data_IF_000158853570
#
_entry.id   IF_000158853570
#
_cell.length_a   1.000
_cell.length_b   1.000
_cell.length_c   1.000
_cell.angle_alpha   90.00
_cell.angle_beta   90.00
_cell.angle_gamma   90.00
#
_symmetry.space_group_name_H-M   'P 1'
#
loop_
_entity.id
_entity.type
_entity.pdbx_description
1 polymer ?
#
# COMPACT_ATOMS: atom_id res chain seq x y z
N UNK A 1 22.63 -9.57 -28.02
CA UNK A 1 20.92 -11.01 -27.89
C UNK A 1 21.03 -11.78 -26.91
N UNK A 2 20.56 -11.94 -25.88
CA UNK A 2 20.42 -13.01 -25.03
C UNK A 2 19.54 -14.05 -25.18
N UNK A 3 18.97 -14.83 -25.56
CA UNK A 3 17.61 -15.85 -26.61
C UNK A 3 17.10 -15.93 -24.99
N UNK A 4 15.97 -16.02 -25.04
CA UNK A 4 15.63 -16.27 -23.23
C UNK A 4 15.37 -17.82 -23.71
N UNK A 5 16.06 -18.81 -23.02
CA UNK A 5 15.58 -20.28 -23.16
C UNK A 5 14.58 -20.50 -23.28
N UNK A 6 13.91 -21.47 -23.98
CA UNK A 6 13.24 -22.42 -23.83
C UNK A 6 12.55 -22.71 -22.19
N UNK A 7 11.26 -21.82 -21.92
CA UNK A 7 10.55 -22.22 -20.48
C UNK A 7 10.04 -23.61 -20.41
N UNK A 8 10.53 -24.85 -19.54
CA UNK A 8 10.04 -25.98 -19.31
C UNK A 8 8.60 -25.76 -19.29
N UNK A 9 8.16 -26.75 -20.51
CA UNK A 9 6.49 -26.83 -20.69
C UNK A 9 5.42 -27.01 -19.52
N UNK A 10 4.65 -26.19 -19.23
CA UNK A 10 3.58 -25.73 -18.42
C UNK A 10 2.32 -27.00 -18.45
N UNK A 11 3.12 -27.81 -19.67
CA UNK A 11 1.90 -28.34 -20.37
C UNK A 11 0.98 -29.72 -19.83
N UNK A 12 1.93 -30.09 -18.84
CA UNK A 12 1.57 -31.54 -18.15
C UNK A 12 0.91 -31.26 -16.69
N UNK A 13 0.08 -30.13 -16.19
CA UNK A 13 -0.74 -29.79 -14.84
C UNK A 13 -2.20 -29.41 -15.34
N UNK A 14 -2.25 -28.97 -17.03
CA UNK A 14 -3.83 -28.59 -17.27
C UNK A 14 -4.59 -29.49 -18.22
N UNK A 15 -4.40 -30.82 -17.83
CA UNK A 15 -5.50 -31.64 -18.80
C UNK A 15 -6.31 -32.31 -17.97
N UNK A 16 -6.68 -31.90 -16.80
CA UNK A 16 -7.61 -32.46 -16.33
C UNK A 16 -8.79 -31.19 -15.60
N UNK A 17 -9.29 -30.82 -17.13
CA UNK A 17 -10.16 -29.72 -17.01
C UNK A 17 -11.93 -30.11 -17.08
N UNK A 18 -12.23 -31.45 -17.76
CA UNK A 18 -13.21 -31.75 -18.30
C UNK A 18 -14.28 -32.73 -17.02
N UNK A 19 -14.12 -32.44 -15.80
CA UNK A 19 -14.75 -34.27 -15.05
C UNK A 19 -15.11 -33.03 -13.55
N UNK A 20 -15.44 -31.76 -12.88
CA UNK A 20 -15.70 -31.93 -11.69
C UNK A 20 -17.32 -31.25 -11.86
N UNK A 21 -18.35 -31.42 -11.93
CA UNK A 21 -20.13 -31.03 -11.60
C UNK A 21 -20.22 -29.93 -10.31
N UNK A 22 -21.07 -29.25 -10.55
CA UNK A 22 -21.76 -28.24 -10.00
C UNK A 22 -21.95 -28.63 -8.33
N UNK A 23 -20.69 -27.66 -7.70
CA UNK A 23 -21.30 -27.78 -6.39
C UNK A 23 -21.16 -26.22 -6.49
N UNK A 24 -22.11 -25.23 -5.27
CA UNK A 24 -21.70 -24.45 -5.20
C UNK A 24 -20.58 -23.65 -4.46
N UNK A 25 -19.91 -22.65 -4.42
CA UNK A 25 -19.29 -21.65 -3.78
C UNK A 25 -17.99 -20.90 -4.07
N UNK A 26 -17.27 -22.45 -4.30
CA UNK A 26 -15.73 -22.83 -4.61
C UNK A 26 -15.82 -22.90 -6.10
N UNK A 27 -15.61 -22.00 -7.04
CA UNK A 27 -14.61 -22.50 -8.52
C UNK A 27 -13.27 -23.03 -8.18
N UNK A 28 -12.88 -24.29 -8.54
CA UNK A 28 -11.90 -24.52 -7.87
C UNK A 28 -10.82 -24.04 -8.73
N UNK A 29 -9.88 -23.04 -8.21
CA UNK A 29 -8.71 -22.68 -8.81
C UNK A 29 -7.73 -23.51 -8.64
N UNK A 30 -7.13 -23.92 -9.81
CA UNK A 30 -5.49 -25.04 -9.53
C UNK A 30 -4.73 -24.10 -8.30
N UNK A 31 -4.05 -24.87 -7.33
CA UNK A 31 -2.98 -24.21 -6.41
C UNK A 31 -1.69 -23.75 -7.40
N UNK A 32 -1.61 -22.35 -6.81
CA UNK A 32 -0.87 -21.78 -7.57
C UNK A 32 0.10 -21.52 -6.86
N UNK A 33 1.84 -21.85 -7.13
CA UNK A 33 3.10 -21.49 -6.01
C UNK A 33 3.68 -20.05 -6.80
N UNK A 34 3.29 -19.30 -5.50
CA UNK A 34 3.78 -17.63 -5.67
C UNK A 34 4.78 -17.39 -5.07
N UNK A 35 6.16 -17.14 -5.50
CA UNK A 35 6.83 -16.21 -5.01
C UNK A 35 6.80 -14.48 -4.94
N UNK A 36 6.31 -13.95 -3.21
CA UNK A 36 6.39 -12.67 -3.47
C UNK A 36 8.12 -12.28 -2.86
N UNK A 37 8.19 -11.26 -3.43
CA UNK A 37 9.62 -10.72 -3.21
C UNK A 37 9.64 -9.16 -3.05
N UNK A 38 9.82 -9.01 -1.70
CA UNK A 38 10.16 -7.68 -0.97
C UNK A 38 11.56 -7.18 -1.32
N UNK A 39 11.68 -5.91 -1.16
CA UNK A 39 13.45 -5.38 -1.60
C UNK A 39 13.85 -5.47 -0.36
N UNK A 40 12.99 -5.02 1.05
CA UNK A 40 13.24 -4.52 1.89
C UNK A 40 13.16 -5.22 3.04
N UNK A 41 13.70 -5.23 4.26
CA UNK A 41 13.76 -6.18 5.60
C UNK A 41 12.64 -5.85 6.31
N UNK A 42 11.79 -7.15 6.42
CA UNK A 42 10.60 -7.59 7.28
C UNK A 42 10.64 -7.20 8.68
N UNK A 43 12.23 -7.15 9.17
CA UNK A 43 12.35 -6.58 10.67
C UNK A 43 12.11 -4.94 11.13
N UNK A 44 11.81 -4.23 9.96
CA UNK A 44 11.61 -2.97 9.86
C UNK A 44 9.83 -2.70 9.21
N UNK A 45 9.05 -2.41 10.08
CA UNK A 45 7.58 -2.06 9.54
C UNK A 45 7.72 -0.76 8.22
N UNK A 46 7.14 -1.08 7.30
CA UNK A 46 6.67 -0.52 6.44
C UNK A 46 5.59 -0.81 5.51
N UNK A 47 5.03 0.06 4.51
CA UNK A 47 3.60 -0.03 3.74
C UNK A 47 3.76 -0.76 2.61
N UNK A 48 4.91 -1.29 2.18
CA UNK A 48 5.31 -2.63 0.93
C UNK A 48 4.93 -3.40 1.74
N UNK A 49 5.82 -3.32 3.22
CA UNK A 49 5.97 -4.73 3.47
C UNK A 49 4.47 -5.70 4.09
N UNK A 50 3.77 -4.56 4.61
CA UNK A 50 2.32 -5.13 5.36
C UNK A 50 1.36 -5.00 3.94
N UNK A 51 1.83 -4.55 2.97
CA UNK A 51 0.92 -5.15 1.43
C UNK A 51 0.87 -6.58 1.36
N UNK A 52 2.88 -7.01 1.32
CA UNK A 52 2.98 -8.05 0.89
C UNK A 52 2.01 -9.36 1.73
N UNK A 53 2.67 -8.81 3.08
CA UNK A 53 1.99 -9.63 4.42
C UNK A 53 0.42 -10.39 4.24
N UNK A 54 -0.34 -8.63 3.43
CA UNK A 54 -1.57 -8.60 3.29
C UNK A 54 -1.97 -9.98 2.30
N UNK A 55 -1.22 -9.86 1.17
CA UNK A 55 -1.19 -10.05 -0.32
C UNK A 55 -1.35 -11.78 0.48
N UNK A 56 0.41 -12.01 0.98
CA UNK A 56 0.26 -13.42 1.50
C UNK A 56 -0.98 -14.39 2.07
N UNK A 57 -1.75 -13.39 3.66
CA UNK A 57 -2.50 -14.29 4.00
C UNK A 57 -3.86 -14.43 3.00
N UNK A 58 -4.24 -13.70 2.22
CA UNK A 58 -5.16 -13.76 0.99
C UNK A 58 -5.00 -14.91 0.07
N UNK A 59 -3.77 -14.87 -0.18
CA UNK A 59 -3.71 -15.90 -1.13
C UNK A 59 -3.54 -17.39 -0.51
N UNK A 60 -2.88 -17.25 0.70
CA UNK A 60 -3.30 -18.44 1.82
C UNK A 60 -4.72 -18.86 1.90
N UNK A 61 -5.34 -17.83 2.33
CA UNK A 61 -6.57 -18.20 2.60
C UNK A 61 -7.23 -18.98 1.51
N UNK A 62 -6.92 -18.67 -0.07
CA UNK A 62 -7.36 -18.85 -1.34
C UNK A 62 -6.59 -20.38 -2.11
N UNK A 63 -5.74 -20.67 -0.83
CA UNK A 63 -5.54 -22.36 -1.56
C UNK A 63 -4.43 -22.40 -1.88
N UNK A 64 -3.40 -21.11 -1.86
CA UNK A 64 -2.26 -21.07 -2.74
C UNK A 64 -0.92 -21.55 -2.02
N UNK A 65 -0.36 -21.78 -2.82
CA UNK A 65 1.22 -21.97 -2.04
C UNK A 65 2.30 -20.87 -2.40
N UNK A 66 2.58 -20.11 -0.81
CA UNK A 66 2.81 -18.19 -0.94
C UNK A 66 3.70 -18.15 -0.25
N UNK A 67 5.12 -18.21 -1.12
CA UNK A 67 6.58 -17.92 -0.35
C UNK A 67 7.37 -16.31 -0.55
N UNK A 68 7.35 -15.63 0.63
CA UNK A 68 7.79 -14.60 0.49
C UNK A 68 9.53 -14.36 0.86
N UNK A 69 10.25 -13.94 -0.04
CA UNK A 69 11.98 -13.68 -0.17
C UNK A 69 11.93 -12.32 0.23
N UNK A 70 12.97 -11.91 1.43
CA UNK A 70 13.14 -10.32 1.47
C UNK A 70 14.72 -10.62 2.49
N UNK A 71 15.31 -9.56 1.72
CA UNK A 71 16.36 -9.78 2.50
C UNK A 71 16.10 -9.06 4.39
N UNK A 72 17.34 -9.85 4.92
CA UNK A 72 17.37 -10.06 6.49
C UNK A 72 18.82 -10.46 7.35
N UNK A 73 18.80 -9.23 7.66
CA UNK A 73 20.06 -9.53 8.61
C UNK A 73 21.47 -10.11 9.09
N UNK A 74 21.50 -11.22 8.14
CA UNK A 74 22.62 -12.40 8.45
C UNK A 74 23.85 -12.33 7.45
N UNK A 75 25.30 -12.49 7.61
CA UNK A 75 25.88 -12.13 6.73
C UNK A 75 26.18 -13.72 6.07
N UNK A 76 26.09 -14.18 4.86
CA UNK A 76 25.93 -15.00 3.71
C UNK A 76 24.99 -16.29 4.03
N UNK A 77 23.87 -16.15 4.66
CA UNK A 77 22.99 -17.06 4.93
C UNK A 77 21.34 -16.78 4.11
N UNK A 78 20.72 -18.21 3.66
CA UNK A 78 19.81 -18.39 3.16
C UNK A 78 19.20 -19.00 4.30
N UNK A 79 17.98 -17.83 5.64
CA UNK A 79 17.25 -18.41 6.48
C UNK A 79 15.96 -18.79 5.82
N UNK A 80 15.47 -20.21 6.41
CA UNK A 80 13.99 -20.43 5.89
C UNK A 80 13.34 -20.61 7.01
N UNK A 81 11.97 -20.65 6.88
CA UNK A 81 10.99 -20.65 8.04
C UNK A 81 9.33 -21.01 6.92
N UNK A 82 8.81 -21.32 7.39
CA UNK A 82 7.49 -21.85 6.91
C UNK A 82 6.98 -20.48 5.97
N UNK A 83 7.35 -20.96 4.68
CA UNK A 83 6.41 -19.48 3.51
C UNK A 83 7.31 -18.43 3.76
N UNK A 84 8.48 -18.46 4.21
CA UNK A 84 9.74 -17.61 4.22
C UNK A 84 10.84 -17.52 3.79
N UNK A 85 11.87 -17.12 3.05
CA UNK A 85 13.09 -16.88 2.89
C UNK A 85 14.02 -15.38 3.43
N UNK A 86 14.67 -15.41 4.15
CA UNK A 86 15.08 -14.18 4.95
C UNK A 86 16.41 -14.48 3.58
N UNK A 87 17.64 -13.42 2.89
CA UNK A 87 18.16 -13.49 2.02
C UNK A 87 19.05 -12.45 2.49
N UNK A 88 20.25 -12.63 2.60
CA UNK A 88 21.84 -11.53 2.56
C UNK A 88 21.55 -10.48 3.64
N UNK A 89 22.41 -9.64 3.87
CA UNK A 89 22.94 -8.76 4.94
C UNK A 89 21.93 -7.30 4.37
N UNK A 90 21.43 -6.62 5.40
CA UNK A 90 20.86 -5.77 5.37
C UNK A 90 21.60 -4.35 5.46
N UNK A 91 21.59 -3.21 4.90
CA UNK A 91 22.00 -2.10 4.59
C UNK A 91 20.95 -0.68 5.08
N UNK A 92 20.74 0.00 5.91
CA UNK A 92 19.82 1.31 5.97
C UNK A 92 20.09 2.31 5.13
N UNK A 93 18.86 2.79 4.38
CA UNK A 93 18.86 3.64 3.11
C UNK A 93 17.70 4.82 3.41
N UNK A 94 17.74 5.88 3.44
CA UNK A 94 16.93 6.83 3.17
C UNK A 94 15.94 6.53 2.57
N UNK A 95 14.28 6.57 2.47
CA UNK A 95 13.55 6.54 1.39
C UNK A 95 12.30 6.96 1.80
N UNK A 96 11.79 7.79 0.94
CA UNK A 96 10.57 8.54 1.20
C UNK A 96 9.82 9.66 2.44
N UNK A 97 11.54 9.98 3.35
CA UNK A 97 11.12 10.55 4.73
C UNK A 97 11.10 9.26 5.38
N UNK A 98 11.76 8.25 5.41
CA UNK A 98 11.39 7.17 6.52
C UNK A 98 12.88 6.25 5.93
N UNK A 99 13.81 5.55 6.94
CA UNK A 99 14.71 4.64 6.92
C UNK A 99 14.53 3.21 6.61
N UNK A 100 14.37 3.09 5.01
CA UNK A 100 14.37 1.37 4.75
C UNK A 100 15.50 0.92 4.83
N UNK A 101 15.66 -0.88 4.75
CA UNK A 101 16.22 -1.81 4.99
C UNK A 101 16.74 -2.29 3.23
N UNK A 102 18.04 -2.60 2.78
CA UNK A 102 17.93 -3.20 1.58
C UNK A 102 18.77 -3.81 1.56
N UNK A 103 19.56 -5.01 0.75
CA UNK A 103 20.58 -6.02 0.92
C UNK A 103 21.42 -4.73 -0.14
N UNK A 104 22.41 -4.83 -0.57
CA UNK A 104 23.52 -4.70 -1.93
C UNK A 104 24.63 -6.03 -1.80
N UNK A 105 24.55 -7.13 -1.55
CA UNK A 105 25.15 -8.72 -1.49
C UNK A 105 24.95 -8.92 -2.91
N UNK A 106 25.67 -8.66 -3.72
CA UNK A 106 25.93 -9.18 -5.27
C UNK A 106 26.14 -10.87 -5.25
N UNK A 107 26.86 -10.96 -4.36
CA UNK A 107 27.29 -12.37 -3.87
C UNK A 107 26.03 -13.56 -3.49
N UNK A 108 25.26 -13.18 -3.66
CA UNK A 108 23.77 -14.36 -3.31
C UNK A 108 23.66 -14.86 -4.74
N UNK A 109 23.86 -14.24 -5.77
CA UNK A 109 23.34 -14.87 -6.85
C UNK A 109 22.96 -16.00 -7.17
N UNK A 110 24.11 -17.03 -6.85
CA UNK A 110 23.96 -18.23 -6.65
C UNK A 110 22.85 -18.81 -5.97
N UNK A 111 22.74 -18.43 -4.70
CA UNK A 111 21.74 -18.49 -3.66
C UNK A 111 20.31 -18.28 -4.35
N UNK A 112 20.17 -17.39 -4.63
CA UNK A 112 18.84 -17.19 -5.18
C UNK A 112 18.83 -17.81 -6.75
N UNK A 113 19.34 -17.76 -7.31
CA UNK A 113 19.25 -19.05 -8.57
C UNK A 113 18.87 -20.22 -8.60
N UNK A 114 19.49 -20.98 -6.99
CA UNK A 114 19.26 -22.11 -6.93
C UNK A 114 18.02 -22.11 -5.98
N UNK A 115 17.61 -21.35 -5.31
CA UNK A 115 16.36 -20.88 -4.52
C UNK A 115 15.08 -20.92 -5.62
N UNK A 116 15.18 -20.72 -6.81
CA UNK A 116 14.30 -20.34 -7.60
C UNK A 116 14.38 -21.42 -8.95
N UNK A 117 15.22 -22.51 -8.79
CA UNK A 117 15.19 -23.37 -9.61
C UNK A 117 14.97 -24.69 -8.32
N UNK A 118 14.77 -24.67 -7.22
CA UNK A 118 14.32 -25.60 -6.02
C UNK A 118 13.23 -25.78 -5.88
N UNK A 119 12.57 -24.05 -5.91
CA UNK A 119 11.37 -23.76 -5.13
C UNK A 119 10.06 -23.50 -6.65
N UNK A 120 10.60 -23.89 -8.00
CA UNK A 120 9.45 -23.61 -9.03
C UNK A 120 8.59 -22.68 -9.18
N UNK A 121 8.46 -21.75 -8.82
CA UNK A 121 7.54 -20.94 -8.72
C UNK A 121 6.68 -21.12 -10.19
N UNK A 122 5.58 -20.87 -9.92
CA UNK A 122 4.64 -20.49 -11.10
C UNK A 122 4.13 -19.11 -11.36
N UNK A 123 4.64 -18.06 -10.53
CA UNK A 123 4.47 -16.74 -10.57
C UNK A 123 5.48 -16.22 -9.79
N UNK A 124 6.26 -15.15 -10.15
CA UNK A 124 6.79 -14.39 -9.14
C UNK A 124 6.25 -12.73 -9.28
N UNK A 125 6.38 -12.51 -8.02
CA UNK A 125 5.35 -11.03 -7.90
C UNK A 125 6.50 -10.28 -7.16
N UNK A 126 7.30 -8.92 -7.98
CA UNK A 126 7.98 -8.36 -7.29
C UNK A 126 7.46 -7.06 -6.69
N UNK A 127 7.81 -6.77 -5.78
CA UNK A 127 7.74 -4.89 -4.88
C UNK A 127 8.31 -4.67 -5.54
N UNK A 128 8.37 -3.02 -5.66
CA UNK A 128 9.21 -2.24 -6.21
C UNK A 128 10.29 -2.88 -7.16
N UNK A 129 10.05 -3.28 -8.39
CA UNK A 129 11.01 -4.20 -8.96
C UNK A 129 12.42 -3.76 -9.01
N UNK A 130 12.54 -2.47 -8.96
CA UNK A 130 13.72 -1.66 -9.78
C UNK A 130 14.65 -0.99 -8.61
N UNK A 131 13.77 -1.45 -7.24
CA UNK A 131 14.93 -1.46 -5.95
C UNK A 131 16.41 -2.37 -6.32
N UNK A 132 17.75 -2.38 -5.96
CA UNK A 132 18.66 -3.12 -6.34
C UNK A 132 18.65 -3.62 -4.85
N UNK A 133 19.36 -4.98 -4.71
CA UNK A 133 19.62 -5.75 -5.28
C UNK A 133 19.11 -7.20 -5.78
N UNK A 134 18.00 -7.38 -4.62
CA UNK A 134 17.38 -8.84 -4.55
C UNK A 134 16.57 -8.96 -5.42
N UNK A 135 15.53 -7.96 -6.16
CA UNK A 135 14.72 -7.50 -7.08
C UNK A 135 15.46 -8.36 -8.43
N UNK A 136 16.72 -7.83 -8.48
CA UNK A 136 17.95 -7.77 -9.99
C UNK A 136 17.84 -9.28 -9.75
N UNK A 137 18.57 -10.06 -8.71
CA UNK A 137 19.07 -10.74 -8.62
C UNK A 137 17.41 -12.53 -9.11
N UNK A 138 16.73 -11.87 -8.50
CA UNK A 138 15.49 -12.82 -9.24
C UNK A 138 14.88 -12.40 -10.26
N UNK A 139 14.81 -11.70 -10.90
CA UNK A 139 14.81 -11.09 -12.68
C UNK A 139 15.50 -11.48 -13.29
N UNK A 140 16.89 -11.64 -13.05
CA UNK A 140 18.26 -12.36 -13.93
C UNK A 140 17.79 -13.55 -13.90
N UNK A 141 17.35 -14.77 -13.13
CA UNK A 141 16.95 -15.74 -13.03
C UNK A 141 16.21 -16.53 -13.18
N UNK A 142 15.28 -15.63 -12.89
CA UNK A 142 13.32 -16.29 -13.05
C UNK A 142 13.40 -16.41 -14.78
N UNK A 143 12.64 -17.93 -14.55
CA UNK A 143 12.24 -18.60 -15.43
C UNK A 143 10.82 -18.82 -15.90
N UNK A 144 9.81 -18.21 -14.52
CA UNK A 144 8.53 -18.00 -15.03
C UNK A 144 8.14 -16.65 -15.32
N UNK A 145 6.82 -16.23 -14.75
CA UNK A 145 5.98 -15.31 -14.82
C UNK A 145 6.45 -14.59 -14.18
N UNK A 146 6.65 -13.25 -14.35
CA UNK A 146 7.23 -12.12 -13.76
C UNK A 146 6.57 -11.20 -13.60
N UNK A 147 5.64 -10.69 -12.17
CA UNK A 147 4.57 -9.59 -12.38
C UNK A 147 5.51 -8.50 -11.25
N UNK A 148 4.76 -7.26 -11.53
CA UNK A 148 6.08 -6.24 -10.60
C UNK A 148 4.93 -4.96 -10.37
N UNK A 149 5.12 -4.84 -9.01
CA UNK A 149 4.51 -3.79 -8.23
C UNK A 149 5.07 -2.97 -7.83
N UNK A 150 4.69 -1.55 -8.05
CA UNK A 150 5.35 -0.27 -8.32
C UNK A 150 4.33 0.75 -7.02
N UNK A 151 4.74 1.05 -5.91
CA UNK A 151 4.52 1.56 -4.56
C UNK A 151 4.60 3.30 -4.56
N UNK A 152 6.16 3.92 -4.96
CA UNK A 152 6.67 5.08 -4.92
C UNK A 152 6.06 5.79 -6.07
N UNK A 153 5.72 7.34 -4.91
CA UNK A 153 5.46 8.51 -5.52
C UNK A 153 6.15 9.58 -5.53
N UNK A 154 6.60 10.61 -6.68
CA UNK A 154 7.92 10.83 -6.42
C UNK A 154 7.64 12.07 -7.43
N UNK A 155 7.96 13.53 -8.05
CA UNK A 155 7.81 13.68 -9.02
C UNK A 155 8.80 13.71 -10.11
N UNK A 156 9.97 13.14 -9.25
CA UNK A 156 11.48 12.82 -10.58
C UNK A 156 12.34 11.61 -9.50
N UNK A 157 13.07 10.84 -10.39
CA UNK A 157 14.25 10.09 -9.84
C UNK A 157 15.54 10.55 -10.73
N UNK A 158 16.52 11.03 -10.41
CA UNK A 158 18.00 10.89 -10.79
C UNK A 158 18.34 9.71 -11.06
N UNK A 159 18.16 8.44 -9.99
CA UNK A 159 18.07 7.39 -10.24
C UNK A 159 17.50 6.65 -11.22
N UNK A 160 16.63 6.89 -11.79
CA UNK A 160 15.91 5.91 -13.01
C UNK A 160 16.52 7.29 -14.51
N UNK A 161 16.65 8.14 -14.21
CA UNK A 161 17.35 8.68 -15.45
C UNK A 161 18.89 7.89 -15.47
N UNK A 162 19.95 8.01 -14.43
CA UNK A 162 21.11 7.66 -14.61
C UNK A 162 21.32 6.14 -15.30
N UNK A 163 20.47 5.51 -14.50
CA UNK A 163 20.25 4.02 -15.05
C UNK A 163 19.04 3.45 -15.21
N UNK A 164 18.65 4.38 -16.21
CA UNK A 164 17.60 3.98 -17.46
C UNK A 164 17.95 2.71 -18.55
N UNK A 165 19.05 2.86 -18.85
CA UNK A 165 19.06 1.50 -20.09
C UNK A 165 18.96 -0.40 -19.10
N UNK A 166 19.37 0.08 -18.06
CA UNK A 166 20.06 -0.85 -17.03
C UNK A 166 18.33 -1.59 -16.94
N UNK A 167 17.92 -0.13 -16.40
CA UNK A 167 16.11 -0.29 -15.87
C UNK A 167 15.35 -1.14 -16.51
N UNK A 168 15.48 -0.49 -18.12
CA UNK A 168 14.80 -1.19 -19.26
C UNK A 168 14.81 -2.19 -19.47
N UNK A 169 16.08 -2.71 -19.09
CA UNK A 169 16.35 -4.20 -19.18
C UNK A 169 15.90 -5.32 -18.23
N UNK A 170 15.90 -4.68 -17.08
CA UNK A 170 15.03 -4.79 -16.35
C UNK A 170 13.30 -4.85 -16.19
N UNK A 171 12.76 -4.15 -16.56
CA UNK A 171 11.66 -3.69 -16.93
C UNK A 171 10.75 -4.75 -18.36
N UNK A 172 11.69 -5.39 -18.65
CA UNK A 172 11.27 -6.15 -19.95
C UNK A 172 11.35 -7.62 -19.82
N UNK A 173 11.58 -7.54 -18.57
CA UNK A 173 11.91 -9.14 -17.57
C UNK A 173 10.39 -9.26 -16.65
N UNK A 174 9.69 -8.00 -16.95
CA UNK A 174 8.27 -8.09 -16.27
C UNK A 174 7.41 -8.32 -17.47
N UNK A 175 6.30 -9.45 -16.94
CA UNK A 175 5.34 -10.24 -17.99
C UNK A 175 4.42 -9.18 -17.51
N UNK A 176 3.80 -8.45 -16.49
CA UNK A 176 2.44 -7.56 -15.93
C UNK A 176 3.35 -6.51 -14.59
N UNK A 177 3.05 -5.64 -14.69
CA UNK A 177 2.61 -4.50 -14.39
C UNK A 177 1.63 -3.58 -13.77
N UNK A 178 1.94 -3.60 -12.34
CA UNK A 178 0.77 -3.17 -11.45
C UNK A 178 1.48 -1.48 -10.64
N UNK A 179 0.58 -0.45 -10.53
CA UNK A 179 0.94 0.46 -9.61
C UNK A 179 -0.45 0.52 -8.92
N UNK A 180 0.11 1.14 -7.54
CA UNK A 180 -0.95 1.21 -6.13
C UNK A 180 -1.77 2.52 -6.85
N UNK A 181 -1.54 3.31 -7.51
CA UNK A 181 -2.21 4.08 -7.50
C UNK A 181 -2.14 5.09 -9.36
N UNK A 182 -2.49 5.95 -9.54
CA UNK A 182 -2.65 7.06 -10.84
C UNK A 182 -1.00 7.71 -10.61
N UNK A 183 -1.07 8.49 -9.48
CA UNK A 183 0.47 8.93 -9.34
C UNK A 183 1.62 8.03 -8.97
N UNK A 184 1.44 6.75 -8.51
CA UNK A 184 2.59 6.17 -8.63
C UNK A 184 2.01 5.35 -10.30
N UNK A 185 1.70 5.04 -10.79
CA UNK A 185 1.75 5.11 -12.40
C UNK A 185 2.37 5.98 -12.87
N UNK A 186 2.03 7.22 -13.08
CA UNK A 186 2.28 8.45 -13.32
C UNK A 186 4.06 8.92 -13.60
N UNK A 187 4.52 8.55 -12.25
CA UNK A 187 5.77 8.29 -11.69
C UNK A 187 6.70 7.61 -12.87
N UNK A 188 6.22 6.14 -12.64
CA UNK A 188 7.03 5.48 -13.55
C UNK A 188 7.17 4.98 -14.77
N UNK A 189 5.94 5.71 -15.32
CA UNK A 189 5.70 6.13 -16.66
C UNK A 189 5.69 6.68 -17.24
N UNK A 190 6.94 8.07 -16.16
CA UNK A 190 7.31 9.20 -17.00
C UNK A 190 8.96 8.60 -17.49
N UNK A 191 9.63 7.34 -16.81
CA UNK A 191 11.08 6.58 -17.36
C UNK A 191 10.61 5.68 -17.94
N UNK A 192 9.99 4.76 -18.07
CA UNK A 192 9.41 2.85 -18.37
C UNK A 192 7.80 3.15 -19.22
N UNK A 193 7.67 3.12 -20.24
CA UNK A 193 6.45 3.38 -20.68
C UNK A 193 5.88 1.81 -20.78
N UNK A 194 4.64 2.33 -20.81
CA UNK A 194 3.89 1.08 -21.59
C UNK A 194 2.25 0.88 -20.36
N UNK A 195 1.85 -0.57 -20.43
CA UNK A 195 0.99 -0.72 -19.50
C UNK A 195 1.14 -1.40 -17.99
N UNK A 196 -0.20 -0.37 -17.53
CA UNK A 196 -0.37 -0.56 -16.16
C UNK A 196 -1.65 -1.36 -15.59
N UNK A 197 -1.35 -1.79 -15.00
CA UNK A 197 -2.85 -2.09 -13.88
C UNK A 197 -2.94 -1.62 -12.58
N UNK A 198 -3.98 -0.34 -12.53
CA UNK A 198 -3.71 0.07 -11.27
C UNK A 198 -4.89 -0.18 -10.18
N UNK A 199 -3.89 -1.17 -9.12
CA UNK A 199 -4.58 -2.01 -8.35
C UNK A 199 -3.95 -1.59 -6.84
N UNK A 200 -5.07 -0.53 -5.91
CA UNK A 200 -4.56 -0.11 -4.67
C UNK A 200 -4.20 -0.54 -3.44
N UNK A 201 -3.47 -0.34 -2.51
CA UNK A 201 -3.14 -0.80 -1.24
C UNK A 201 -4.84 -0.83 -0.78
N UNK A 202 -4.51 -2.65 -0.19
CA UNK A 202 -6.06 -2.42 0.73
C UNK A 202 -6.02 -2.41 2.46
N UNK A 203 -7.08 -2.12 2.63
CA UNK A 203 -7.44 -2.41 4.27
C UNK A 203 -8.00 -3.80 4.38
N UNK A 204 -7.93 -4.44 5.77
CA UNK A 204 -8.67 -5.00 7.24
C UNK A 204 -10.15 -4.33 6.73
N UNK A 205 -10.78 -4.10 6.49
CA UNK A 205 -12.40 -3.46 6.69
C UNK A 205 -12.95 -4.26 8.29
N UNK A 206 -12.80 -5.53 8.37
CA UNK A 206 -13.28 -6.05 9.42
C UNK A 206 -12.97 -5.35 10.02
N UNK A 207 -11.66 -5.34 10.54
CA UNK A 207 -10.71 -4.52 12.00
C UNK A 207 -11.54 -3.36 12.26
N UNK A 208 -11.97 -2.29 11.18
CA UNK A 208 -12.68 -0.90 11.84
C UNK A 208 -13.91 -1.02 11.84
N UNK A 209 -14.28 -2.02 10.81
CA UNK A 209 -16.23 -2.31 11.71
C UNK A 209 -16.27 -2.41 12.72
N UNK A 210 -17.80 -2.01 12.95
CA UNK A 210 -18.08 -2.17 14.58
C UNK A 210 -17.53 -2.26 15.42
N UNK A 211 -16.60 -1.41 15.78
CA UNK A 211 -15.81 -1.43 16.94
C UNK A 211 -16.41 -0.53 17.88
N UNK A 212 -16.20 -0.82 19.21
CA UNK A 212 -16.31 -0.21 20.24
C UNK A 212 -15.84 1.17 20.57
N UNK A 213 -16.28 2.62 20.68
CA UNK A 213 -15.53 3.51 20.84
C UNK A 213 -15.60 3.65 22.12
N UNK A 214 -14.25 4.42 23.03
CA UNK A 214 -14.01 5.01 23.92
C UNK A 214 -15.05 5.46 24.74
N UNK A 215 -15.40 4.96 26.27
CA UNK A 215 -15.74 6.07 26.84
C UNK A 215 -16.50 7.49 26.84
N UNK A 216 -15.51 8.24 26.32
CA UNK A 216 -15.43 9.63 25.99
C UNK A 216 -16.07 9.95 25.14
N UNK A 217 -16.36 9.10 23.97
CA UNK A 217 -17.32 9.74 22.76
C UNK A 217 -18.62 10.04 22.78
N UNK A 218 -19.24 9.78 24.28
CA UNK A 218 -20.36 10.42 24.23
C UNK A 218 -20.32 11.08 25.46
N UNK A 219 -19.73 12.04 25.73
CA UNK A 219 -19.37 12.98 26.45
C UNK A 219 -19.77 14.74 25.95
N UNK A 220 -20.36 14.58 24.61
CA UNK A 220 -20.56 15.93 24.47
C UNK A 220 -19.84 16.67 23.66
N UNK A 221 -18.36 16.26 23.82
CA UNK A 221 -17.15 16.97 23.62
C UNK A 221 -17.05 16.56 21.93
N UNK A 222 -17.01 17.59 21.22
CA UNK A 222 -16.29 17.26 19.81
C UNK A 222 -15.57 16.91 18.83
N UNK A 223 -14.99 15.87 18.52
CA UNK A 223 -13.19 15.41 18.48
C UNK A 223 -12.71 15.52 16.91
N UNK A 224 -11.84 15.92 16.65
CA UNK A 224 -11.36 16.15 15.53
C UNK A 224 -9.80 15.18 15.45
N UNK A 225 -9.74 13.89 14.99
CA UNK A 225 -8.43 12.93 14.89
C UNK A 225 -8.36 12.92 13.88
N UNK A 226 -6.40 13.54 13.98
CA UNK A 226 -5.62 13.01 13.16
C UNK A 226 -4.68 12.03 13.54
N UNK A 227 -4.58 10.97 12.34
CA UNK A 227 -3.56 9.90 12.56
C UNK A 227 -2.17 9.86 11.40
N UNK A 228 -1.09 9.66 12.12
CA UNK A 228 -0.24 9.61 11.19
C UNK A 228 1.27 9.68 11.93
N UNK A 229 2.63 9.91 11.43
CA UNK A 229 3.69 10.83 11.89
C UNK A 229 3.39 12.06 11.95
N UNK A 230 3.38 12.77 12.62
CA UNK A 230 3.19 13.76 13.10
C UNK A 230 4.19 14.79 13.12
N UNK A 231 5.54 14.76 13.18
CA UNK A 231 6.67 15.53 12.91
C UNK A 231 6.97 15.53 10.92
N UNK A 232 6.76 14.82 10.34
CA UNK A 232 6.60 15.19 9.01
C UNK A 232 5.66 16.11 8.05
N UNK A 233 6.64 17.38 7.85
CA UNK A 233 6.05 18.37 7.59
C UNK A 233 5.08 18.00 6.14
N UNK A 234 4.83 17.20 5.66
CA UNK A 234 4.22 16.67 4.64
C UNK A 234 2.95 16.56 5.09
N UNK A 235 2.62 15.91 6.20
CA UNK A 235 1.65 15.54 7.05
C UNK A 235 0.45 16.36 7.44
N UNK A 236 1.00 17.62 7.60
CA UNK A 236 0.36 18.60 7.29
C UNK A 236 -0.31 19.05 8.86
N UNK A 237 0.35 18.61 9.87
CA UNK A 237 -0.23 18.83 11.47
C UNK A 237 -0.60 20.93 11.74
N UNK A 238 0.67 21.02 11.36
CA UNK A 238 0.90 22.39 11.46
C UNK A 238 -0.24 23.29 10.84
N UNK A 239 -1.07 22.64 9.99
CA UNK A 239 -2.16 23.27 9.44
C UNK A 239 -3.66 23.03 10.12
N UNK A 240 -3.76 21.85 10.83
CA UNK A 240 -4.83 21.52 11.35
C UNK A 240 -4.61 22.28 12.62
N UNK A 241 -3.29 22.32 13.06
CA UNK A 241 -3.42 22.98 14.69
C UNK A 241 -3.90 24.37 14.76
N UNK A 242 -3.26 25.36 13.07
CA UNK A 242 -3.57 26.75 12.72
C UNK A 242 -5.31 26.83 12.36
N UNK A 243 -6.00 25.81 12.18
CA UNK A 243 -7.62 25.30 11.88
C UNK A 243 -8.33 25.60 13.27
N UNK A 244 -7.70 24.90 14.05
CA UNK A 244 -8.50 24.32 15.37
C UNK A 244 -8.93 25.68 16.18
N UNK A 245 -8.24 27.22 16.41
CA UNK A 245 -9.32 28.54 17.26
C UNK A 245 -10.27 28.94 15.65
N UNK A 246 -10.20 28.62 14.92
CA UNK A 246 -11.12 28.69 14.24
C UNK A 246 -12.30 27.66 14.29
N UNK A 247 -12.16 26.79 14.17
CA UNK A 247 -13.52 25.74 14.53
C UNK A 247 -13.91 26.35 15.67
N UNK A 248 -13.14 26.26 16.71
CA UNK A 248 -13.07 26.39 18.10
C UNK A 248 -14.27 27.81 18.40
N UNK A 249 -14.47 28.71 17.42
CA UNK A 249 -15.43 29.66 17.38
C UNK A 249 -16.56 29.49 17.36
N UNK A 250 -17.00 27.84 16.39
CA UNK A 250 -18.49 27.64 16.57
C UNK A 250 -18.56 26.43 17.11
N UNK A 251 -17.22 25.79 17.72
CA UNK A 251 -17.30 24.65 18.44
C UNK A 251 -16.50 25.01 19.50
N UNK A 252 -16.73 25.27 20.82
CA UNK A 252 -16.22 25.76 21.82
C UNK A 252 -15.48 25.00 22.57
N UNK A 253 -15.61 23.63 22.65
CA UNK A 253 -15.00 22.88 23.35
C UNK A 253 -13.97 21.39 22.16
N UNK A 254 -14.66 22.05 21.28
CA UNK A 254 -14.00 21.14 20.26
C UNK A 254 -12.53 20.83 20.56
N UNK A 255 -12.52 19.34 20.65
CA UNK A 255 -10.61 18.76 20.81
C UNK A 255 -10.17 18.41 19.58
N UNK A 256 -8.83 18.00 19.50
CA UNK A 256 -8.08 17.62 18.44
C UNK A 256 -7.01 16.68 19.42
N UNK A 257 -7.34 14.95 18.61
CA UNK A 257 -6.92 14.12 19.34
C UNK A 257 -5.97 13.87 18.19
N UNK A 258 -4.53 13.62 18.77
CA UNK A 258 -3.46 13.12 17.45
C UNK A 258 -2.63 11.90 17.73
N UNK A 259 -3.29 11.23 16.69
CA UNK A 259 -2.26 9.30 17.13
C UNK A 259 -0.72 9.40 16.10
N UNK A 260 -0.01 8.85 16.63
CA UNK A 260 1.21 8.30 15.94
C UNK A 260 2.60 9.03 16.40
N UNK A 261 3.62 8.36 15.86
CA UNK A 261 4.79 9.16 16.30
C UNK A 261 4.87 10.65 16.24
N UNK A 262 5.83 11.07 17.09
CA UNK A 262 6.01 12.56 17.11
C UNK A 262 6.60 12.89 17.83
N UNK A 263 6.76 14.22 18.40
CA UNK A 263 7.62 14.96 19.14
C UNK A 263 6.67 16.18 19.30
N UNK A 264 5.78 16.15 20.49
CA UNK A 264 4.81 17.35 20.39
C UNK A 264 5.59 18.69 21.12
N UNK A 265 6.54 18.93 21.37
CA UNK A 265 7.49 19.95 21.61
C UNK A 265 7.53 20.86 20.52
N UNK A 266 7.86 20.37 19.58
CA UNK A 266 7.97 21.09 17.64
C UNK A 266 6.97 21.88 17.63
N UNK A 267 5.85 21.86 18.35
CA UNK A 267 5.10 22.23 17.88
C UNK A 267 4.41 23.28 18.69
N UNK A 268 5.31 23.68 20.24
CA UNK A 268 5.05 24.09 21.45
C UNK A 268 4.99 25.57 20.99
N UNK A 269 5.87 26.28 20.28
CA UNK A 269 5.79 28.01 19.94
C UNK A 269 4.80 28.00 19.04
N UNK A 270 4.31 27.07 17.89
CA UNK A 270 3.74 27.29 17.02
C UNK A 270 2.13 27.21 18.08
N UNK A 271 2.09 26.28 18.51
CA UNK A 271 0.69 26.33 19.47
C UNK A 271 0.22 27.86 20.48
N UNK A 272 1.21 28.59 20.89
CA UNK A 272 1.88 29.59 21.75
C UNK A 272 0.95 30.63 20.80
N UNK A 273 1.57 30.84 19.63
CA UNK A 273 1.85 32.11 18.75
C UNK A 273 0.04 32.13 18.34
N UNK A 274 -0.50 31.04 17.86
CA UNK A 274 -1.68 31.28 17.43
C UNK A 274 -2.74 30.60 18.72
N UNK A 275 -3.03 30.21 20.15
CA UNK A 275 -3.76 30.33 20.97
C UNK A 275 -4.30 28.94 20.69
N UNK A 276 -3.47 27.70 20.69
CA UNK A 276 -4.24 25.94 19.78
C UNK A 276 -4.18 25.86 21.87
N UNK A 277 -5.72 25.40 21.82
CA UNK A 277 -5.71 24.62 23.25
C UNK A 277 -6.72 23.66 22.62
N UNK A 278 -7.12 22.69 23.34
CA UNK A 278 -8.09 21.29 23.57
C UNK A 278 -7.04 20.06 22.62
N UNK A 279 -5.69 20.05 22.40
CA UNK A 279 -5.04 19.11 21.46
C UNK A 279 -4.05 18.56 22.56
N UNK A 280 -4.61 16.71 22.44
CA UNK A 280 -4.35 15.59 22.92
C UNK A 280 -3.37 15.04 22.18
N UNK A 281 -2.10 14.79 22.78
CA UNK A 281 -1.27 13.96 21.88
C UNK A 281 -0.81 12.80 22.36
N UNK A 282 -1.61 11.71 21.94
CA UNK A 282 -1.45 10.71 22.86
C UNK A 282 -0.52 9.70 22.52
N UNK A 283 0.49 9.87 21.02
CA UNK A 283 1.31 8.74 20.89
C UNK A 283 0.91 8.16 20.17
N UNK A 284 1.89 6.36 19.78
CA UNK A 284 1.22 5.60 18.45
C UNK A 284 0.30 4.76 19.84
N UNK A 285 -0.77 4.95 19.22
CA UNK A 285 -1.91 3.74 18.77
C UNK A 285 -1.46 1.87 18.98
N UNK A 286 -2.15 1.40 20.08
CA UNK A 286 -1.38 -0.45 19.82
C UNK A 286 -2.67 -0.28 18.26
N UNK A 287 -2.26 -1.61 17.65
CA UNK A 287 -3.21 -2.05 16.42
C UNK A 287 -5.20 -2.36 16.83
N UNK A 288 -4.85 -2.57 18.02
CA UNK A 288 -6.19 -2.67 18.68
C UNK A 288 -7.15 -1.86 19.06
N UNK A 289 -6.17 -0.90 19.84
CA UNK A 289 -6.67 1.06 20.06
C UNK A 289 -7.25 1.64 18.55
N UNK A 290 -5.90 1.60 17.97
CA UNK A 290 -6.56 2.58 16.56
C UNK A 290 -7.94 2.46 16.07
N UNK A 291 -8.59 1.44 15.72
CA UNK A 291 -9.60 1.05 15.45
C UNK A 291 -10.58 2.18 16.63
N UNK A 292 -10.28 2.11 17.46
CA UNK A 292 -11.14 2.53 18.45
C UNK A 292 -11.40 4.27 18.45
N UNK A 293 -10.44 4.63 18.05
CA UNK A 293 -10.06 6.11 17.90
C UNK A 293 -10.66 6.76 16.72
N UNK A 294 -10.57 5.99 15.22
CA UNK A 294 -11.61 6.78 14.51
C UNK A 294 -12.81 6.24 14.64
N UNK A 295 -13.53 4.95 15.50
CA UNK A 295 -14.75 5.07 16.20
C UNK A 295 -15.45 6.17 16.96
N UNK A 296 -14.26 7.09 17.64
CA UNK A 296 -14.53 8.01 18.60
C UNK A 296 -15.00 9.16 18.13
N UNK A 297 -14.51 9.82 17.01
CA UNK A 297 -14.47 11.13 16.83
C UNK A 297 -15.13 11.76 15.54
N UNK A 298 -16.06 12.88 15.74
CA UNK A 298 -16.98 13.16 14.74
C UNK A 298 -16.15 13.57 13.44
N UNK A 299 -15.38 13.82 13.56
CA UNK A 299 -14.73 13.93 12.33
C UNK A 299 -12.86 13.24 11.81
N UNK A 300 -12.67 12.79 11.11
CA UNK A 300 -10.93 12.35 11.05
C UNK A 300 -10.76 13.69 10.02
N UNK A 301 -9.45 13.91 10.14
CA UNK A 301 -8.44 14.74 9.49
C UNK A 301 -7.22 14.37 9.11
N UNK A 302 -6.94 14.68 7.57
CA UNK A 302 -6.02 14.21 6.81
C UNK A 302 -5.33 15.67 6.24
N UNK A 303 -4.96 16.47 6.75
CA UNK A 303 -4.73 17.56 6.10
C UNK A 303 -2.95 17.70 5.16
N UNK A 304 -2.69 16.48 4.55
CA UNK A 304 -1.38 16.36 4.10
C UNK A 304 -1.23 17.30 2.93
N UNK A 305 0.08 17.51 2.59
CA UNK A 305 0.49 18.71 1.73
C UNK A 305 1.04 18.40 0.37
N UNK A 306 1.38 16.91 0.38
CA UNK A 306 1.54 16.52 -0.71
C UNK A 306 2.66 15.26 -0.29
N UNK A 307 3.16 13.96 -1.34
CA UNK A 307 3.80 13.40 -0.89
C UNK A 307 3.25 12.28 -0.71
N UNK A 308 1.87 12.13 -0.33
CA UNK A 308 0.97 10.34 -0.62
C UNK A 308 0.68 9.95 -2.12
N UNK A 309 1.01 8.96 -1.65
CA UNK A 309 0.30 8.57 -3.11
C UNK A 309 -0.69 7.64 -2.83
N UNK A 310 -1.25 7.31 -1.99
CA UNK A 310 -2.37 6.75 -1.83
C UNK A 310 -3.73 6.93 -0.50
N UNK A 311 -3.45 7.13 0.91
CA UNK A 311 -4.04 7.18 1.62
C UNK A 311 -4.34 6.80 2.73
N UNK A 312 -3.92 5.33 3.11
CA UNK A 312 -4.70 3.74 3.52
C UNK A 312 -5.25 5.21 4.87
N UNK A 313 -4.55 5.73 5.55
CA UNK A 313 -5.65 6.25 6.66
C UNK A 313 -6.89 6.67 6.53
N UNK A 314 -7.33 7.11 5.17
CA UNK A 314 -8.79 7.91 4.55
C UNK A 314 -9.90 6.71 4.67
N UNK A 315 -9.48 5.11 4.27
CA UNK A 315 -9.95 3.96 4.30
C UNK A 315 -10.28 3.49 5.25
N UNK A 316 -9.17 3.64 6.69
CA UNK A 316 -9.59 2.84 7.89
C UNK A 316 -10.36 3.68 8.69
N UNK A 317 -10.10 5.31 8.14
CA UNK A 317 -11.43 6.28 9.05
C UNK A 317 -12.79 6.20 8.25
N UNK A 318 -12.97 5.57 6.63
CA UNK A 318 -14.06 5.59 6.29
C UNK A 318 -14.84 4.02 6.67
N UNK A 319 -14.10 3.00 6.64
CA UNK A 319 -14.76 1.81 7.12
C UNK A 319 -15.16 1.83 8.87
N UNK A 320 -14.11 2.67 9.79
CA UNK A 320 -14.54 2.80 11.15
C UNK A 320 -15.81 3.41 11.21
N UNK A 321 -16.35 4.44 9.73
CA UNK A 321 -17.73 5.22 10.15
C UNK A 321 -17.74 6.84 10.41
N UNK A 322 -15.93 6.88 10.50
CA UNK A 322 -15.92 8.39 10.69
C UNK A 322 -15.88 9.07 9.05
N UNK A 323 -16.32 10.36 9.05
CA UNK A 323 -16.28 11.53 8.20
C UNK A 323 -15.31 11.91 8.15
N UNK A 324 -14.85 12.01 6.97
CA UNK A 324 -13.54 12.38 6.34
C UNK A 324 -12.87 14.12 6.06
N UNK A 325 -12.32 14.45 6.16
CA UNK A 325 -12.01 15.79 5.40
C UNK A 325 -10.13 15.30 5.45
N UNK A 326 -9.68 15.81 4.34
CA UNK A 326 -8.62 15.86 4.14
C UNK A 326 -7.82 16.83 2.89
N UNK A 327 -6.80 17.18 3.05
CA UNK A 327 -6.14 18.05 2.23
C UNK A 327 -6.69 17.42 0.31
N UNK A 328 -6.56 18.12 -0.55
CA UNK A 328 -6.63 18.20 -1.50
C UNK A 328 -5.42 18.11 -2.58
N UNK A 329 -5.13 16.81 -2.68
CA UNK A 329 -3.84 16.45 -3.58
C UNK A 329 -4.03 15.25 -4.11
N UNK A 330 -3.05 15.08 -5.26
CA UNK A 330 -3.35 13.95 -6.25
C UNK A 330 -3.42 12.15 -5.50
N UNK A 331 -2.98 11.90 -4.35
CA UNK A 331 -3.21 10.09 -3.88
C UNK A 331 -3.92 10.40 -3.38
N UNK A 332 -4.96 11.49 -2.38
CA UNK A 332 -6.46 11.76 -2.06
C UNK A 332 -7.18 11.76 -2.77
N UNK A 333 -7.18 12.32 -3.86
CA UNK A 333 -8.19 12.52 -5.05
C UNK A 333 -8.58 10.85 -5.58
N UNK A 334 -7.50 10.31 -5.17
CA UNK A 334 -7.76 8.46 -5.96
C UNK A 334 -8.56 8.29 -5.36
N UNK A 335 -8.89 8.61 -3.94
CA UNK A 335 -9.93 7.66 -2.85
C UNK A 335 -10.61 8.44 -2.69
N UNK A 336 -11.00 9.80 -2.32
CA UNK A 336 -11.80 10.61 -2.12
C UNK A 336 -12.96 11.50 -3.23
N UNK A 337 -14.11 11.22 -3.45
CA UNK A 337 -15.13 11.60 -4.31
C UNK A 337 -15.39 13.01 -3.71
N UNK A 338 -14.82 13.95 -3.77
CA UNK A 338 -15.14 15.41 -2.51
C UNK A 338 -16.52 15.36 -3.11
N UNK A 339 -17.44 15.51 -1.51
CA UNK A 339 -18.59 15.82 -1.34
C UNK A 339 -19.68 14.88 -1.34
N UNK A 340 -18.69 13.60 -1.75
CA UNK A 340 -19.71 12.16 -1.74
C UNK A 340 -19.18 11.11 -1.08
N UNK A 341 -17.79 10.82 -0.59
CA UNK A 341 -17.41 10.24 0.43
C UNK A 341 -16.21 10.28 1.61
N UNK A 342 -16.31 12.06 1.20
CA UNK A 342 -15.18 12.62 1.66
C UNK A 342 -15.30 14.20 1.52
N UNK A 343 -14.65 14.85 2.05
CA UNK A 343 -14.27 16.56 1.95
C UNK A 343 -12.85 16.49 1.87
N UNK A 344 -12.40 17.64 0.76
CA UNK A 344 -11.61 17.98 0.40
C UNK A 344 -11.03 19.42 0.25
N UNK A 345 -10.00 19.38 1.05
CA UNK A 345 -9.83 21.08 1.43
C UNK A 345 -8.47 21.36 0.49
N UNK A 346 -8.21 22.64 0.69
CA UNK A 346 -6.99 23.06 -0.59
C UNK A 346 -6.13 23.24 0.26
N UNK A 347 -4.67 22.01 -0.11
CA UNK A 347 -3.50 22.05 1.02
C UNK A 347 -2.88 23.28 1.30
N UNK A 348 -2.16 23.30 2.58
CA UNK A 348 -1.62 24.51 3.48
C UNK A 348 -2.74 25.31 3.66
N UNK A 349 -4.00 25.19 3.49
CA UNK A 349 -5.08 26.83 4.22
C UNK A 349 -5.31 26.29 4.88
N UNK A 350 -5.38 26.88 6.14
CA UNK A 350 -5.78 26.52 7.54
C UNK A 350 -7.19 26.53 7.26
N UNK A 351 -7.23 28.18 7.02
CA UNK A 351 -9.04 28.70 6.92
C UNK A 351 -10.13 27.76 6.40
N UNK A 352 -9.63 27.37 5.03
CA UNK A 352 -10.53 26.51 4.18
C UNK A 352 -10.04 25.07 5.30
N UNK A 353 -9.52 24.77 5.75
CA UNK A 353 -9.57 23.19 6.26
C UNK A 353 -10.67 23.54 7.19
N UNK A 354 -10.23 24.36 8.54
CA UNK A 354 -11.39 24.91 9.54
C UNK A 354 -12.93 24.68 8.75
N UNK A 355 -13.36 25.54 7.88
CA UNK A 355 -14.35 25.64 7.23
C UNK A 355 -14.89 24.13 6.98
N UNK A 356 -14.20 23.75 6.04
CA UNK A 356 -14.58 22.30 5.70
C UNK A 356 -14.96 20.90 7.25
N UNK A 357 -14.16 21.18 8.15
CA UNK A 357 -14.27 20.67 9.37
C UNK A 357 -15.60 21.46 9.77
N UNK A 358 -15.54 22.22 9.91
CA UNK A 358 -17.18 23.34 10.52
C UNK A 358 -18.03 22.50 9.73
N UNK A 359 -18.05 23.04 8.86
CA UNK A 359 -19.41 22.20 7.46
C UNK A 359 -19.67 20.89 8.25
N UNK A 360 -18.53 19.87 8.27
CA UNK A 360 -18.91 18.61 8.49
C UNK A 360 -19.61 18.07 10.15
N UNK A 361 -19.18 18.64 10.87
CA UNK A 361 -19.28 18.84 12.29
C UNK A 361 -20.57 19.37 12.46
N UNK A 362 -21.28 20.48 11.72
CA UNK A 362 -22.40 21.29 11.88
C UNK A 362 -23.78 20.43 11.15
N UNK A 363 -23.44 19.80 10.22
CA UNK A 363 -24.38 19.32 8.90
C UNK A 363 -24.40 17.89 9.65
N UNK A 364 -25.67 17.29 10.20
CA UNK A 364 -25.79 15.81 10.11
C UNK A 364 -25.93 15.13 9.27
N UNK A 365 -27.12 15.80 8.60
CA UNK A 365 -27.32 14.98 7.07
C UNK A 365 -25.96 14.42 6.36
N UNK A 366 -25.03 15.54 5.85
CA UNK A 366 -24.23 15.77 5.03
C UNK A 366 -23.11 14.58 6.16
N UNK A 367 -22.55 14.08 7.48
CA UNK A 367 -22.04 13.30 7.72
C UNK A 367 -22.56 12.12 7.40
N UNK A 368 -24.09 12.08 7.63
CA UNK A 368 -24.38 10.51 7.24
C UNK A 368 -24.36 10.14 5.84
N UNK A 369 -24.67 10.87 5.13
CA UNK A 369 -24.18 10.38 3.56
C UNK A 369 -22.74 10.14 3.41
N UNK A 370 -21.61 11.07 3.82
CA UNK A 370 -20.21 10.78 3.85
C UNK A 370 -20.07 9.76 4.47
N UNK A 371 -20.49 9.22 5.78
CA UNK A 371 -20.51 8.12 6.08
C UNK A 371 -20.98 6.80 5.46
N UNK A 372 -22.16 6.96 4.84
CA UNK A 372 -22.36 5.77 4.05
C UNK A 372 -21.79 5.65 3.13
N UNK A 373 -21.47 6.93 2.11
CA UNK A 373 -20.64 5.99 0.91
C UNK A 373 -19.29 6.27 1.54
N UNK A 374 -18.58 6.67 2.34
CA UNK A 374 -17.30 6.06 2.59
C UNK A 374 -17.24 4.51 3.05
N UNK A 375 -17.99 4.13 3.68
CA UNK A 375 -18.14 2.59 4.23
C UNK A 375 -18.29 1.82 2.87
N UNK A 376 -19.09 2.05 1.66
CA UNK A 376 -19.16 1.77 0.26
C UNK A 376 -17.59 1.69 -0.36
N UNK A 377 -17.33 2.96 -0.45
CA UNK A 377 -15.84 2.88 -0.61
C UNK A 377 -14.76 1.82 -0.02
N UNK A 378 -14.88 2.16 1.13
CA UNK A 378 -14.21 1.21 2.43
C UNK A 378 -14.12 -0.05 1.32
N UNK A 379 -15.19 -0.79 1.24
CA UNK A 379 -15.45 -1.98 0.75
C UNK A 379 -14.80 -2.42 -0.37
N UNK A 380 -14.70 -1.64 -1.49
CA UNK A 380 -13.55 -1.89 -3.00
C UNK A 380 -12.10 -1.84 -1.88
N UNK A 381 -11.90 -1.51 -1.34
CA UNK A 381 -10.45 -1.36 -0.90
C UNK A 381 -10.54 -2.66 0.41
N UNK A 382 -11.06 -3.50 0.20
CA UNK A 382 -10.83 -4.93 1.44
C UNK A 382 -10.08 -5.60 0.71
N UNK A 383 -8.76 -6.10 1.35
CA UNK A 383 -8.10 -7.22 1.04
C UNK A 383 -8.51 -8.26 0.16
N UNK A 384 -9.37 -9.17 0.66
CA UNK A 384 -9.84 -9.91 -0.30
C UNK A 384 -10.35 -9.35 -1.67
N UNK A 385 -10.60 -8.22 -2.02
CA UNK A 385 -11.26 -7.63 -3.04
C UNK A 385 -9.76 -7.10 -4.13
N UNK A 386 -9.01 -6.87 -3.42
CA UNK A 386 -7.64 -6.65 -4.05
C UNK A 386 -6.77 -7.79 -4.33
N UNK A 387 -6.26 -9.19 -3.23
CA UNK A 387 -5.90 -9.76 -3.92
C UNK A 387 -6.59 -10.82 -4.71
N UNK A 388 -7.91 -11.13 -5.01
CA UNK A 388 -8.79 -11.14 -6.26
C UNK A 388 -8.46 -10.53 -7.51
N UNK A 389 -8.43 -9.21 -7.63
CA UNK A 389 -7.72 -8.30 -8.93
C UNK A 389 -6.18 -8.74 -9.20
N UNK A 390 -4.72 -8.51 -8.13
CA UNK A 390 -4.22 -9.14 -8.46
C UNK A 390 -4.12 -10.55 -9.02
N UNK A 391 -4.62 -11.80 -8.65
CA UNK A 391 -4.77 -12.78 -9.19
C UNK A 391 -5.18 -13.00 -10.54
N UNK A 392 -6.11 -11.74 -10.93
CA UNK A 392 -6.78 -11.94 -12.47
C UNK A 392 -5.38 -11.13 -13.25
N UNK A 393 -4.63 -10.29 -12.45
CA UNK A 393 -3.48 -10.23 -13.35
C UNK A 393 -2.45 -11.09 -13.93
N UNK A 394 -2.47 -12.74 -12.74
CA UNK A 394 -1.49 -13.22 -12.88
C UNK A 394 -1.65 -14.63 -13.96
N UNK A 395 -3.31 -14.53 -14.14
CA UNK A 395 -4.22 -15.38 -14.75
C UNK A 395 -3.86 -14.92 -16.25
N UNK A 396 -4.25 -13.58 -16.50
CA UNK A 396 -3.65 -12.76 -17.55
C UNK A 396 -2.02 -12.88 -18.36
N UNK A 397 -1.32 -12.84 -17.40
CA UNK A 397 -0.21 -12.56 -17.36
C UNK A 397 0.65 -14.38 -18.08
N UNK A 398 -0.22 -15.04 -17.39
CA UNK A 398 0.43 -16.85 -17.48
C UNK A 398 -0.37 -17.00 -19.06
N UNK A 399 -1.60 -16.65 -19.41
CA UNK A 399 -2.36 -16.74 -20.81
C UNK A 399 -1.18 -15.92 -21.72
N UNK A 400 -0.87 -14.57 -21.53
CA UNK A 400 -0.14 -14.22 -22.59
C UNK A 400 1.32 -14.95 -22.73
N UNK A 401 1.93 -15.22 -21.65
CA UNK A 401 2.90 -15.90 -21.65
C UNK A 401 2.99 -17.63 -22.41
N UNK A 402 1.61 -18.10 -22.42
CA UNK A 402 1.36 -19.11 -23.01
C UNK A 402 1.58 -19.45 -24.78
N UNK A 403 0.74 -18.03 -25.04
CA UNK A 403 0.48 -17.78 -25.94
C UNK A 403 1.53 -17.39 -27.10
N UNK A 404 3.11 -16.51 -26.43
CA UNK A 404 4.09 -16.26 -27.02
C UNK A 404 4.63 -17.85 -27.37
N UNK A 405 4.77 -18.67 -26.65
CA UNK A 405 5.50 -19.41 -26.26
C UNK A 405 4.92 -21.11 -27.77
N UNK A 406 4.07 -20.67 -27.67
CA UNK A 406 2.93 -21.81 -28.84
C UNK A 406 3.16 -20.88 -30.21
N UNK A 407 3.32 -19.40 -29.72
CA UNK A 407 3.41 -18.82 -31.55
C UNK A 407 4.71 -19.04 -31.80
N UNK A 408 5.97 -19.29 -31.08
CA UNK A 408 7.31 -19.09 -31.28
C UNK A 408 7.72 -20.13 -31.95
N UNK A 409 7.05 -21.66 -31.02
CA UNK A 409 7.10 -23.06 -31.36
C UNK A 409 6.89 -23.22 -32.89
N UNK A 410 6.10 -22.74 -33.05
CA UNK A 410 5.54 -22.59 -34.47
C UNK A 410 5.98 -21.60 -36.07
N UNK A 411 7.10 -21.03 -35.35
CA UNK A 411 7.88 -20.49 -36.22
C UNK A 411 8.92 -21.15 -36.53
N UNK A 412 9.42 -21.50 -35.71
CA UNK A 412 10.84 -22.57 -35.34
C UNK A 412 10.62 -23.55 -35.97
N UNK A 413 9.57 -24.70 -36.23
CA UNK A 413 8.99 -25.77 -37.16
C UNK A 413 8.98 -25.44 -38.58
#
# INVERSE_FOLDING_TARGET
MIERGARPTLALRLLRFDEIGETHGNIGRIPVKIGLISPYDPGHPGGVYEHINHLRAEFVRGGHDVTVLAPRGRKGGLEARDGFYGIGRTVPIPANGSMVRVTFDVTLYNAVKTLLRREQFDIIHLHEPLIPVLPYLVLLNSQTVNVGTFHAFRSSSPWYTAFKPYMSFMMSRLDARIAVSPPARDFVSQYFQGPYDIIPNGIDVARFQDVEPFPWANDGVPRILFVGRFNEPRKGLKYLLRALPLVRQQFPDARLVVVGRGDPEKFAGLMERYDVRGVDFVGQASASELPRYYASCDVFCAPSTSGESFGIVLLEAMAAGAPVVAGDIPGYRSVIRHGVDGVLAPPKNAQALALALVRVMADADLRKSLVGAGRQTAQHYDWTEIARRVLQVYERAQASAQSHDMTMARVGA
#
